data_IF_645362886721
#
_entry.id   IF_645362886721
#
_cell.length_a   1.000
_cell.length_b   1.000
_cell.length_c   1.000
_cell.angle_alpha   90.00
_cell.angle_beta   90.00
_cell.angle_gamma   90.00
#
_symmetry.space_group_name_H-M   'P 1'
#
loop_
_entity.id
_entity.type
_entity.pdbx_description
1 polymer ?
#
# COMPACT_ATOMS: atom_id res chain seq x y z
N UNK A 1 2.18 -5.38 -11.00
CA UNK A 1 0.53 -4.67 -10.13
C UNK A 1 1.05 -3.43 -10.41
N UNK A 2 0.17 -2.49 -10.20
CA UNK A 2 0.25 -0.92 -10.10
C UNK A 2 0.13 -0.66 -8.77
N UNK A 3 0.68 0.86 -8.66
CA UNK A 3 0.56 0.94 -7.12
C UNK A 3 -1.31 0.84 -6.50
N UNK A 4 -1.81 1.47 -7.34
CA UNK A 4 -3.53 1.26 -7.20
C UNK A 4 -3.77 -0.21 -7.20
N UNK A 5 -3.38 -1.39 -7.79
CA UNK A 5 -3.84 -2.73 -8.05
C UNK A 5 -3.24 -3.16 -6.85
N UNK A 6 -2.07 -2.86 -6.11
CA UNK A 6 -1.11 -3.01 -4.74
C UNK A 6 -1.97 -3.12 -3.88
N UNK A 7 -2.39 -1.29 -3.15
CA UNK A 7 -3.02 -0.80 -2.57
C UNK A 7 -4.37 -1.52 -2.39
N UNK A 8 -5.24 -1.54 -3.64
CA UNK A 8 -6.71 -2.48 -3.90
C UNK A 8 -6.28 -4.13 -2.73
N UNK A 9 -5.30 -4.53 -3.48
CA UNK A 9 -5.09 -6.05 -2.82
C UNK A 9 -4.54 -6.03 -0.85
N UNK A 10 -4.01 -4.96 -0.76
CA UNK A 10 -3.11 -4.95 0.59
C UNK A 10 -4.74 -4.41 1.40
N UNK A 11 -5.96 -3.86 0.88
CA UNK A 11 -6.90 -3.42 1.84
C UNK A 11 -7.68 -4.92 1.75
N UNK A 12 -8.14 -5.42 0.39
CA UNK A 12 -9.15 -5.99 0.05
C UNK A 12 -8.34 -7.56 1.26
N UNK A 13 -6.93 -8.29 1.24
CA UNK A 13 -6.26 -9.10 2.31
C UNK A 13 -6.60 -9.22 3.29
N UNK A 14 -7.00 -7.54 3.86
CA UNK A 14 -6.96 -7.20 5.22
C UNK A 14 -8.12 -6.62 5.73
N UNK A 15 -9.24 -6.88 4.53
CA UNK A 15 -10.65 -6.79 4.62
C UNK A 15 -11.17 -5.02 5.48
N UNK A 16 -9.98 -3.99 5.08
CA UNK A 16 -10.02 -2.78 5.40
C UNK A 16 -11.02 -2.05 4.44
N UNK A 17 -11.79 -1.46 5.04
CA UNK A 17 -12.61 -0.48 4.00
C UNK A 17 -11.77 0.53 3.39
N UNK A 18 -11.96 1.27 2.51
CA UNK A 18 -11.43 2.28 2.01
C UNK A 18 -11.63 3.64 2.51
N UNK A 19 -12.92 3.44 2.90
CA UNK A 19 -13.11 5.17 3.34
C UNK A 19 -12.63 5.10 4.77
N UNK A 20 -12.28 3.97 5.55
CA UNK A 20 -11.28 3.83 7.26
C UNK A 20 -9.82 3.91 6.52
N UNK A 21 -9.36 3.99 5.12
CA UNK A 21 -8.39 4.09 5.06
C UNK A 21 -8.05 5.72 4.73
N UNK A 22 -9.04 6.31 4.24
CA UNK A 22 -9.20 7.65 3.48
C UNK A 22 -9.33 8.51 4.90
N UNK A 23 -10.30 7.90 6.00
CA UNK A 23 -10.31 9.13 7.23
C UNK A 23 -8.79 8.62 8.32
N UNK A 24 -7.95 7.90 8.22
CA UNK A 24 -6.85 7.48 8.59
C UNK A 24 -5.88 8.79 8.17
N UNK A 25 -5.92 8.88 6.85
CA UNK A 25 -5.40 9.70 5.79
C UNK A 25 -5.61 10.97 5.96
N UNK A 26 -7.08 11.64 5.92
CA UNK A 26 -7.62 12.60 6.73
C UNK A 26 -7.70 13.19 5.16
N UNK A 27 -7.84 12.43 3.79
CA UNK A 27 -8.81 12.33 2.32
C UNK A 27 -9.85 11.42 2.11
N UNK A 28 -10.40 12.80 1.14
CA UNK A 28 -12.13 11.95 1.17
C UNK A 28 -11.71 10.94 0.34
N UNK A 29 -12.91 9.82 0.36
CA UNK A 29 -12.78 8.36 -0.04
C UNK A 29 -12.72 8.52 -1.70
N UNK A 30 -13.16 9.63 -2.30
CA UNK A 30 -12.92 9.33 -3.65
C UNK A 30 -11.99 9.86 -4.32
N UNK A 31 -10.78 10.53 -3.47
CA UNK A 31 -9.73 10.66 -3.57
C UNK A 31 -8.73 9.37 -4.15
N UNK A 32 -8.63 8.78 -2.54
CA UNK A 32 -8.53 6.91 -2.54
C UNK A 32 -8.70 6.27 -3.65
N UNK A 33 -10.22 6.49 -3.74
CA UNK A 33 -11.06 5.66 -4.90
C UNK A 33 -9.64 5.85 -6.42
N UNK A 34 -9.43 7.00 -6.62
CA UNK A 34 -8.91 7.59 -7.94
C UNK A 34 -7.77 6.46 -7.96
N UNK A 35 -6.74 6.62 -6.80
CA UNK A 35 -5.47 5.89 -6.53
C UNK A 35 -5.99 4.32 -7.19
N UNK A 36 -6.61 3.91 -6.67
CA UNK A 36 -7.17 2.22 -6.80
C UNK A 36 -7.90 2.19 -8.21
N UNK A 37 -8.43 3.05 -8.70
CA UNK A 37 -8.38 2.78 -10.44
C UNK A 37 -7.95 3.50 -11.51
N UNK A 38 -6.80 3.62 -10.99
CA UNK A 38 -5.72 3.84 -11.89
C UNK A 38 -6.23 5.65 -12.43
N UNK A 39 -7.24 6.42 -11.59
CA UNK A 39 -7.44 7.56 -12.65
C UNK A 39 -6.32 8.33 -11.98
N UNK A 40 -5.55 8.50 -10.91
CA UNK A 40 -4.79 9.56 -10.37
C UNK A 40 -3.81 8.95 -9.42
N UNK A 41 -2.30 9.25 -9.64
CA UNK A 41 -1.42 9.06 -8.39
C UNK A 41 -1.38 9.82 -7.47
N UNK A 42 -0.84 9.56 -6.48
CA UNK A 42 -0.55 10.71 -5.16
C UNK A 42 0.63 11.43 -5.72
N UNK A 43 0.88 12.70 -5.08
CA UNK A 43 1.66 13.61 -5.72
C UNK A 43 3.62 13.06 -5.17
N UNK A 44 4.03 13.63 -5.72
CA UNK A 44 5.37 12.79 -5.55
C UNK A 44 6.41 12.99 -4.43
N UNK A 45 5.75 14.46 -4.14
CA UNK A 45 6.20 15.02 -2.75
C UNK A 45 5.94 14.10 -1.23
N UNK A 46 4.72 13.93 -1.80
CA UNK A 46 4.66 13.19 -0.34
C UNK A 46 4.42 12.00 -0.49
N UNK A 47 4.84 11.09 -1.48
CA UNK A 47 4.69 9.78 -1.39
C UNK A 47 5.69 8.70 -0.25
N UNK A 48 6.45 9.15 0.01
CA UNK A 48 7.84 8.62 1.02
C UNK A 48 6.89 8.54 2.46
N UNK A 49 5.80 9.65 2.73
CA UNK A 49 5.13 10.06 3.83
C UNK A 49 3.84 9.40 3.58
N UNK A 50 3.35 9.13 2.74
CA UNK A 50 1.84 8.52 2.63
C UNK A 50 2.25 7.30 2.34
N UNK A 51 3.07 6.60 2.32
CA UNK A 51 3.50 4.97 2.02
C UNK A 51 3.43 4.85 3.62
N UNK A 52 4.37 5.55 4.27
CA UNK A 52 4.30 4.86 5.66
C UNK A 52 3.45 4.87 6.31
N UNK A 53 2.62 5.78 6.22
CA UNK A 53 1.35 6.19 7.12
C UNK A 53 0.36 5.03 6.73
N UNK A 54 0.16 4.72 5.52
CA UNK A 54 -0.15 3.25 4.82
C UNK A 54 0.05 2.12 5.72
N UNK A 55 1.35 1.74 5.37
CA UNK A 55 1.89 0.85 6.08
C UNK A 55 1.69 0.75 7.71
N UNK A 56 1.31 1.78 8.55
CA UNK A 56 1.47 1.77 10.06
C UNK A 56 -0.24 1.03 10.28
N UNK A 57 -1.07 2.37 9.40
CA UNK A 57 -2.83 2.23 9.02
C UNK A 57 -3.12 0.72 9.58
N UNK A 58 -2.58 -0.22 8.13
CA UNK A 58 -2.83 -1.35 7.84
C UNK A 58 -1.95 -2.31 9.01
N UNK A 59 -0.76 -2.21 9.82
CA UNK A 59 -0.18 -2.85 10.56
C UNK A 59 -1.36 -2.87 12.07
N UNK A 60 -1.82 -1.60 12.15
CA UNK A 60 -2.53 -1.55 13.69
C UNK A 60 -3.83 -1.86 12.79
N UNK A 61 -4.29 -2.17 12.05
CA UNK A 61 -6.12 -2.58 11.71
C UNK A 61 -5.90 -4.15 11.65
N UNK A 62 -4.67 -4.92 11.42
CA UNK A 62 -4.35 -6.58 11.01
C UNK A 62 -4.10 -6.81 12.38
N UNK A 63 -4.86 -8.47 12.54
CA UNK A 63 -4.70 -9.03 13.43
C UNK A 63 -3.29 -10.15 13.09
N UNK A 64 -2.83 -10.84 13.91
CA UNK A 64 -1.77 -11.76 13.40
C UNK A 64 -1.82 -12.52 12.29
N UNK A 65 -2.97 -13.10 12.25
CA UNK A 65 -3.37 -13.93 11.11
C UNK A 65 -3.48 -13.53 9.73
N UNK A 66 -4.07 -11.97 9.49
CA UNK A 66 -3.98 -11.39 8.68
C UNK A 66 -2.92 -10.95 8.34
N UNK A 67 -1.87 -10.34 9.06
CA UNK A 67 -0.07 -10.03 8.53
C UNK A 67 0.18 -10.82 8.17
N UNK A 68 0.25 -12.21 8.39
CA UNK A 68 0.62 -13.79 7.86
C UNK A 68 0.40 -14.04 6.66
N UNK A 69 -1.26 -14.25 6.15
CA UNK A 69 -1.97 -13.94 5.08
C UNK A 69 -0.82 -12.57 3.86
N UNK A 70 -0.89 -11.62 4.52
CA UNK A 70 -0.51 -10.70 3.59
C UNK A 70 0.92 -10.49 3.39
N UNK A 71 1.73 -11.08 4.30
CA UNK A 71 2.92 -11.28 4.07
C UNK A 71 3.50 -12.19 3.50
N UNK A 72 2.35 -13.52 3.38
CA UNK A 72 2.54 -14.46 2.32
C UNK A 72 2.37 -14.42 1.28
N UNK A 73 0.88 -13.40 0.80
CA UNK A 73 0.54 -13.02 -0.19
C UNK A 73 1.88 -12.00 -1.11
N UNK A 74 2.48 -11.12 -0.65
CA UNK A 74 3.25 -10.17 -1.19
C UNK A 74 4.87 -10.34 -0.66
N UNK A 75 5.25 -12.00 -0.27
CA UNK A 75 6.70 -12.27 -0.50
C UNK A 75 7.58 -11.84 0.26
N UNK A 76 7.34 -11.68 2.29
CA UNK A 76 8.04 -11.35 2.82
C UNK A 76 7.48 -12.01 4.12
N UNK A 77 7.04 -13.09 4.36
CA UNK A 77 6.77 -14.23 5.00
C UNK A 77 7.89 -14.82 5.37
N UNK A 78 8.03 -14.70 7.14
CA UNK A 78 9.22 -15.40 7.90
C UNK A 78 9.31 -16.80 7.74
N UNK A 79 10.31 -17.34 7.18
CA UNK A 79 10.92 -18.54 7.54
C UNK A 79 9.86 -19.55 8.46
N UNK A 80 9.80 -19.35 9.51
CA UNK A 80 9.37 -20.04 10.75
C UNK A 80 8.46 -19.93 11.16
N UNK A 81 7.55 -19.09 10.03
CA UNK A 81 6.15 -18.81 10.04
C UNK A 81 5.30 -18.20 11.08
N UNK A 82 6.05 -17.26 11.86
CA UNK A 82 5.83 -16.44 12.60
C UNK A 82 5.03 -15.40 12.45
N UNK A 83 4.42 -13.97 12.90
CA UNK A 83 4.29 -13.42 12.49
C UNK A 83 4.74 -11.99 12.13
N UNK A 84 5.07 -11.39 11.03
CA UNK A 84 5.88 -10.14 11.51
C UNK A 84 6.04 -9.12 12.21
N UNK A 85 6.97 -8.48 12.80
CA UNK A 85 6.92 -7.36 13.87
C UNK A 85 6.16 -5.99 13.42
N UNK A 86 5.51 -5.68 14.03
CA UNK A 86 4.41 -4.47 13.30
C UNK A 86 5.18 -3.68 12.79
N UNK A 87 6.78 -2.84 13.30
CA UNK A 87 7.37 -2.10 12.60
C UNK A 87 8.02 -2.60 11.32
N UNK A 88 8.17 -3.98 11.40
CA UNK A 88 8.81 -4.94 10.07
C UNK A 88 7.74 -4.46 9.11
N UNK A 89 6.48 -5.11 9.04
CA UNK A 89 5.19 -5.05 8.69
C UNK A 89 4.94 -3.50 7.97
N UNK A 90 5.02 -3.24 8.76
CA UNK A 90 4.56 -1.55 8.09
C UNK A 90 5.32 -0.92 7.34
N UNK A 91 7.08 -1.17 7.65
CA UNK A 91 8.23 -0.67 6.60
C UNK A 91 7.90 -1.63 5.54
N UNK A 92 7.85 -3.26 5.13
CA UNK A 92 7.71 -3.48 4.00
C UNK A 92 6.51 -3.57 2.84
N UNK A 93 5.24 -2.93 3.81
CA UNK A 93 4.33 -2.36 2.96
C UNK A 93 4.14 -1.08 2.16
N UNK A 94 5.21 -0.21 2.94
CA UNK A 94 5.78 1.15 2.66
C UNK A 94 6.48 0.87 1.27
N UNK A 95 7.63 0.22 1.73
CA UNK A 95 8.21 -0.13 0.51
C UNK A 95 7.89 -0.80 -0.56
N UNK A 96 7.14 -1.50 -0.86
CA UNK A 96 6.60 -2.31 -1.72
C UNK A 96 5.88 -1.12 -2.54
N UNK A 97 4.81 -0.53 -1.75
CA UNK A 97 3.87 0.44 -2.60
C UNK A 97 4.91 2.02 -3.21
N UNK A 98 6.23 2.09 -2.63
CA UNK A 98 6.66 2.92 -2.99
C UNK A 98 7.55 2.34 -4.34
N UNK A 99 7.70 0.97 -4.30
CA UNK A 99 8.19 0.63 -5.68
C UNK A 99 7.30 0.76 -6.37
N UNK A 100 6.01 0.28 -6.71
CA UNK A 100 4.87 0.19 -7.37
C UNK A 100 4.77 1.53 -8.07
N UNK A 101 4.97 2.43 -6.98
CA UNK A 101 4.59 3.95 -7.48
C UNK A 101 5.65 4.64 -8.26
N UNK A 102 6.99 4.17 -8.30
CA UNK A 102 8.06 4.62 -9.17
C UNK A 102 7.48 3.85 -10.17
N UNK A 103 7.59 3.07 -10.35
CA UNK A 103 8.45 2.44 -11.70
C UNK A 103 6.45 2.67 -12.23
N UNK A 104 5.69 2.85 -11.77
CA UNK A 104 4.51 3.86 -12.52
C UNK A 104 4.97 4.93 -13.44
N UNK A 105 5.52 6.11 -12.20
CA UNK A 105 5.70 7.29 -12.78
C UNK A 105 7.03 6.91 -14.07
N UNK A 106 7.76 5.58 -13.89
CA UNK A 106 8.42 5.80 -15.00
C UNK A 106 8.28 5.32 -16.12
N UNK A 107 7.52 4.40 -16.14
CA UNK A 107 6.33 3.98 -17.25
C UNK A 107 5.99 5.35 -18.11
N UNK A 108 4.87 6.45 -17.12
CA UNK A 108 4.43 7.27 -17.50
C UNK A 108 5.27 8.15 -18.35
N UNK A 109 6.71 8.78 -17.35
CA UNK A 109 7.72 9.54 -18.07
C UNK A 109 7.86 9.21 -19.44
N UNK A 110 8.72 7.62 -19.37
CA UNK A 110 9.34 7.36 -20.43
C UNK A 110 7.67 7.22 -21.78
N UNK A 111 7.31 7.26 -21.48
CA UNK A 111 6.02 7.30 -22.23
C UNK A 111 5.59 8.13 -23.27
N UNK A 112 5.66 9.68 -22.36
CA UNK A 112 6.08 10.94 -22.48
C UNK A 112 7.11 11.29 -23.64
N UNK A 113 8.01 10.71 -23.76
CA UNK A 113 9.36 11.10 -24.04
C UNK A 113 9.26 10.62 -25.60
N UNK A 114 8.14 9.92 -25.86
CA UNK A 114 7.73 9.21 -27.23
C UNK A 114 7.28 10.24 -28.15
#
# INVERSE_FOLDING_TARGET
>A
MSFGEMLKEILTVNDIKMYNLANALGYDKSYISKWVNGAKLPPSKDIDKLTERIGSFVALECDEERKKLTARRFGFAKRDGSTPEDGVFAAKLSELLREEYWKGKYNEDRKSVV
#
